data_IF_374988408951
#
_entry.id   IF_374988408951
#
_cell.length_a   1.000
_cell.length_b   1.000
_cell.length_c   1.000
_cell.angle_alpha   90.00
_cell.angle_beta   90.00
_cell.angle_gamma   90.00
#
_symmetry.space_group_name_H-M   'P 1'
#
loop_
_entity.id
_entity.type
_entity.pdbx_description
1 polymer ?
#
# COMPACT_ATOMS: atom_id res chain seq x y z
N UNK A 1 -45.12 8.04 10.49
CA UNK A 1 -44.46 7.41 9.53
C UNK A 1 -43.73 6.48 9.93
N UNK A 2 -42.42 6.47 10.82
CA UNK A 2 -41.93 4.95 11.97
C UNK A 2 -42.92 4.13 12.60
N UNK A 3 -44.44 5.13 12.93
CA UNK A 3 -45.18 3.80 14.03
C UNK A 3 -46.15 3.40 12.92
N UNK A 4 -46.25 3.59 11.55
CA UNK A 4 -47.22 3.23 10.69
C UNK A 4 -46.68 1.74 9.77
N UNK A 5 -45.36 1.22 10.12
CA UNK A 5 -44.68 0.51 9.50
C UNK A 5 -43.89 -0.55 10.68
N UNK A 6 -43.57 0.07 11.70
CA UNK A 6 -43.05 -1.01 12.64
C UNK A 6 -43.86 -0.15 14.32
N UNK A 7 -45.13 -0.10 14.14
CA UNK A 7 -46.29 -0.28 15.10
C UNK A 7 -45.78 0.83 15.99
N UNK A 8 -46.25 0.77 17.25
CA UNK A 8 -46.43 1.10 19.14
C UNK A 8 -44.86 1.52 19.53
N UNK A 9 -43.85 0.49 18.97
CA UNK A 9 -42.77 0.26 19.66
C UNK A 9 -41.81 -0.36 18.50
N UNK A 10 -40.50 0.62 18.57
CA UNK A 10 -39.50 -0.15 17.65
C UNK A 10 -38.07 -0.48 18.87
N UNK A 11 -37.53 -1.58 18.25
CA UNK A 11 -36.31 -1.64 18.78
C UNK A 11 -35.13 -0.73 18.26
N UNK A 12 -34.91 -0.31 17.28
CA UNK A 12 -33.91 0.79 17.12
C UNK A 12 -33.93 1.84 16.32
N UNK A 13 -34.14 3.30 16.38
CA UNK A 13 -34.01 4.51 15.64
C UNK A 13 -32.59 4.89 15.67
N UNK A 14 -32.94 5.69 14.58
CA UNK A 14 -31.29 5.87 14.34
C UNK A 14 -31.20 7.55 13.57
N UNK A 15 -29.87 8.14 13.98
CA UNK A 15 -29.73 9.50 13.08
C UNK A 15 -28.52 10.31 13.33
N UNK A 16 -28.49 11.11 12.78
CA UNK A 16 -27.28 12.16 13.10
C UNK A 16 -27.23 12.47 14.67
N UNK A 17 -26.42 12.84 15.46
CA UNK A 17 -26.25 13.55 16.53
C UNK A 17 -26.65 14.86 16.44
N UNK A 18 -26.58 15.51 15.59
CA UNK A 18 -27.79 16.73 15.34
C UNK A 18 -29.28 16.63 15.79
N UNK A 19 -29.49 15.24 14.92
CA UNK A 19 -30.83 15.37 15.27
C UNK A 19 -31.34 14.05 16.76
N UNK A 20 -30.56 14.68 17.43
CA UNK A 20 -30.63 14.35 19.36
C UNK A 20 -31.67 14.95 19.39
N UNK A 21 -31.63 16.25 19.52
CA UNK A 21 -32.40 17.55 20.34
C UNK A 21 -32.31 18.50 18.67
N UNK A 22 -33.64 19.17 18.78
CA UNK A 22 -35.02 19.04 19.40
C UNK A 22 -35.65 17.67 18.62
N UNK A 23 -35.01 17.47 17.53
CA UNK A 23 -35.82 16.17 16.64
C UNK A 23 -36.23 15.02 16.98
N UNK A 24 -35.55 13.99 17.65
CA UNK A 24 -35.41 13.02 18.24
C UNK A 24 -36.29 12.94 19.58
N UNK A 25 -35.92 14.03 20.41
CA UNK A 25 -36.82 14.16 21.45
C UNK A 25 -37.87 14.64 21.46
N UNK A 26 -38.70 15.64 20.19
CA UNK A 26 -39.82 15.42 19.98
C UNK A 26 -40.72 14.75 19.19
N UNK A 27 -39.92 13.62 18.56
CA UNK A 27 -40.54 12.25 17.77
C UNK A 27 -40.98 11.41 18.99
N UNK A 28 -40.04 11.35 20.16
CA UNK A 28 -40.41 10.59 21.37
C UNK A 28 -41.22 11.22 22.12
N UNK A 29 -41.69 12.34 22.47
CA UNK A 29 -42.64 13.31 23.47
C UNK A 29 -44.00 13.02 22.51
N UNK A 30 -43.97 12.80 21.05
CA UNK A 30 -45.51 13.18 20.00
C UNK A 30 -45.59 11.08 20.36
N UNK A 31 -44.92 10.40 19.98
CA UNK A 31 -45.41 9.26 20.17
C UNK A 31 -45.78 8.34 21.29
N UNK A 32 -44.96 8.65 22.24
CA UNK A 32 -44.89 7.82 23.65
C UNK A 32 -46.71 8.72 24.24
N UNK A 33 -46.63 10.63 23.73
CA UNK A 33 -47.81 11.02 24.01
C UNK A 33 -49.33 10.52 23.68
N UNK A 34 -48.94 10.08 22.28
CA UNK A 34 -49.79 9.11 21.25
C UNK A 34 -50.40 8.16 22.20
N UNK A 35 -49.31 7.31 22.30
CA UNK A 35 -49.38 5.46 23.17
C UNK A 35 -49.84 5.61 23.78
N UNK A 36 -49.49 6.32 24.60
CA UNK A 36 -49.60 6.55 26.17
C UNK A 36 -51.00 5.92 27.00
N UNK A 37 -51.23 4.72 27.36
CA UNK A 37 -52.86 4.77 27.69
C UNK A 37 -52.83 4.72 29.26
N UNK A 38 -53.79 5.63 29.49
CA UNK A 38 -53.83 5.67 31.30
C UNK A 38 -53.94 5.18 32.12
N UNK A 39 -54.07 3.53 31.73
CA UNK A 39 -53.97 1.99 32.64
C UNK A 39 -53.02 1.37 32.84
N UNK A 40 -51.87 1.58 31.58
CA UNK A 40 -50.77 0.67 31.31
C UNK A 40 -49.24 1.78 31.97
N UNK A 41 -49.18 2.69 32.51
CA UNK A 41 -48.16 3.64 32.47
C UNK A 41 -47.59 4.25 31.59
N UNK A 42 -46.09 4.40 31.73
CA UNK A 42 -45.29 4.62 30.80
C UNK A 42 -44.80 3.62 29.62
N UNK A 43 -44.77 4.58 27.97
CA UNK A 43 -44.62 3.48 26.77
C UNK A 43 -43.41 3.75 26.23
N UNK A 44 -42.65 2.79 26.08
CA UNK A 44 -41.51 2.82 25.87
C UNK A 44 -41.46 2.97 24.38
N UNK A 45 -41.68 3.75 23.22
CA UNK A 45 -41.65 3.92 21.61
C UNK A 45 -40.75 3.49 20.85
N UNK A 46 -39.55 3.79 21.78
CA UNK A 46 -37.64 3.14 21.15
C UNK A 46 -36.68 2.81 22.16
N UNK A 47 -36.97 1.58 21.94
CA UNK A 47 -35.75 0.88 23.33
C UNK A 47 -33.92 1.26 22.52
N UNK A 48 -33.43 1.74 21.52
CA UNK A 48 -31.90 1.76 21.43
C UNK A 48 -32.25 3.07 20.60
N UNK A 49 -31.76 4.20 20.75
CA UNK A 49 -31.54 5.34 19.99
C UNK A 49 -29.91 5.78 19.32
N UNK A 50 -29.35 4.79 18.65
CA UNK A 50 -27.99 5.06 17.69
C UNK A 50 -27.84 6.51 17.12
N UNK A 51 -27.19 7.33 17.30
CA UNK A 51 -26.48 8.38 17.10
C UNK A 51 -25.02 8.92 16.57
N UNK A 52 -24.92 8.68 15.25
CA UNK A 52 -23.65 9.15 14.14
C UNK A 52 -23.33 10.28 14.54
N UNK A 53 -21.88 10.23 15.15
CA UNK A 53 -20.74 11.51 15.30
C UNK A 53 -20.92 12.42 14.01
N UNK A 54 -20.47 13.56 14.11
CA UNK A 54 -20.30 14.86 13.28
C UNK A 54 -19.25 13.99 11.80
N UNK A 55 -18.77 14.65 10.85
CA UNK A 55 -17.74 14.52 10.13
C UNK A 55 -17.57 15.87 9.93
N UNK A 56 -16.04 15.90 9.86
CA UNK A 56 -15.49 17.35 10.04
C UNK A 56 -14.34 17.11 8.88
N UNK A 57 -13.91 18.09 8.49
CA UNK A 57 -12.46 18.03 7.30
C UNK A 57 -11.87 19.59 7.35
N UNK A 58 -10.37 18.56 7.42
CA UNK A 58 -9.33 19.72 7.82
C UNK A 58 -9.77 21.16 9.09
N UNK A 59 -10.26 20.41 10.13
CA UNK A 59 -10.56 21.08 11.43
C UNK A 59 -11.22 22.21 11.59
N UNK A 60 -12.68 21.98 9.99
CA UNK A 60 -13.97 22.81 10.17
C UNK A 60 -15.13 21.66 9.82
N UNK A 61 -16.31 22.15 10.45
CA UNK A 61 -17.11 20.96 10.86
C UNK A 61 -18.00 21.46 9.41
N UNK A 62 -17.90 20.56 8.67
CA UNK A 62 -18.80 20.44 7.48
C UNK A 62 -20.27 20.81 8.10
N UNK A 63 -20.88 22.71 7.23
CA UNK A 63 -21.73 23.18 7.25
C UNK A 63 -22.63 23.73 5.72
N UNK A 64 -23.70 23.75 5.31
CA UNK A 64 -24.37 24.37 4.70
C UNK A 64 -24.49 25.84 4.58
N UNK A 65 -24.11 26.28 6.01
CA UNK A 65 -23.93 27.81 6.38
C UNK A 65 -22.43 28.27 6.14
N UNK A 66 -21.24 27.41 6.53
CA UNK A 66 -19.87 28.03 6.21
C UNK A 66 -19.52 27.79 5.14
N UNK A 67 -20.68 26.93 3.79
CA UNK A 67 -19.95 27.01 2.28
C UNK A 67 -18.86 26.32 2.36
N UNK A 68 -18.39 25.18 3.30
CA UNK A 68 -17.36 24.48 3.45
C UNK A 68 -18.02 22.85 3.22
N UNK A 69 -18.86 22.63 2.49
CA UNK A 69 -19.65 21.47 2.47
C UNK A 69 -18.80 21.00 1.02
N UNK A 70 -18.30 19.62 0.97
CA UNK A 70 -18.20 18.84 -0.25
C UNK A 70 -18.97 17.73 0.01
N UNK A 71 -19.47 17.74 -1.47
CA UNK A 71 -20.32 16.33 -1.92
C UNK A 71 -20.07 14.99 -1.99
N UNK A 72 -20.75 14.44 -1.48
CA UNK A 72 -20.09 12.84 -2.19
C UNK A 72 -19.51 12.35 -3.81
N UNK A 73 -20.17 13.14 -4.60
CA UNK A 73 -20.07 13.42 -5.82
C UNK A 73 -18.87 13.38 -6.22
N UNK A 74 -18.65 15.28 -5.54
CA UNK A 74 -17.27 15.58 -5.81
C UNK A 74 -16.36 15.33 -5.12
N UNK A 75 -16.11 14.71 -3.71
CA UNK A 75 -15.27 14.03 -3.18
C UNK A 75 -14.95 12.63 -4.13
N UNK A 76 -15.48 11.77 -4.75
CA UNK A 76 -15.61 10.80 -5.51
C UNK A 76 -14.86 10.79 -7.26
N UNK A 77 -14.78 12.22 -7.07
CA UNK A 77 -14.36 12.59 -8.67
C UNK A 77 -12.97 12.77 -8.56
N UNK A 78 -12.40 13.37 -6.84
CA UNK A 78 -11.32 14.06 -6.76
C UNK A 78 -10.31 13.32 -5.65
N UNK A 79 -10.70 13.08 -5.02
CA UNK A 79 -10.33 12.21 -3.84
C UNK A 79 -9.95 10.84 -3.22
N UNK A 80 -11.29 10.65 -3.71
CA UNK A 80 -11.68 8.95 -2.66
C UNK A 80 -12.04 8.12 -4.19
N UNK A 81 -11.84 6.35 -4.52
CA UNK A 81 -12.38 5.67 -4.73
C UNK A 81 -13.59 5.51 -3.81
N UNK A 82 -14.72 4.86 -4.24
CA UNK A 82 -15.97 4.15 -2.94
C UNK A 82 -15.49 3.55 -2.07
N UNK A 83 -14.50 2.54 -2.39
CA UNK A 83 -13.89 2.02 -1.66
C UNK A 83 -13.21 2.39 -0.25
N UNK A 84 -11.80 3.20 -1.05
CA UNK A 84 -11.21 3.83 0.53
C UNK A 84 -11.83 4.88 1.32
N UNK A 85 -13.18 5.31 0.32
CA UNK A 85 -13.99 6.44 1.31
C UNK A 85 -14.61 5.89 2.40
N UNK A 86 -15.25 4.14 1.70
CA UNK A 86 -15.68 3.70 3.35
C UNK A 86 -14.93 3.09 4.44
N UNK A 87 -13.60 2.57 3.61
CA UNK A 87 -12.23 2.67 4.73
C UNK A 87 -12.20 3.36 5.65
N UNK A 88 -12.07 4.99 5.07
CA UNK A 88 -11.91 5.85 6.19
C UNK A 88 -13.34 6.31 7.10
N UNK A 89 -14.35 5.86 6.72
CA UNK A 89 -15.03 6.00 7.84
C UNK A 89 -15.39 4.98 8.55
N UNK A 90 -15.09 3.43 8.04
CA UNK A 90 -14.43 2.15 9.38
C UNK A 90 -13.66 2.30 10.25
N UNK A 91 -12.43 3.51 9.73
CA UNK A 91 -10.87 3.56 10.57
C UNK A 91 -11.84 4.56 11.82
N UNK A 92 -12.82 4.75 11.97
CA UNK A 92 -13.09 5.98 13.02
C UNK A 92 -14.47 5.11 13.47
N UNK A 93 -15.06 5.21 14.87
CA UNK A 93 -16.27 5.01 15.76
C UNK A 93 -17.17 5.50 14.82
N UNK A 94 -18.38 4.62 14.73
CA UNK A 94 -19.50 5.07 14.31
C UNK A 94 -20.23 6.59 15.02
N UNK A 95 -20.00 6.42 16.46
CA UNK A 95 -20.69 7.33 17.37
C UNK A 95 -19.71 8.61 17.54
N UNK A 96 -18.20 8.34 17.33
CA UNK A 96 -17.63 9.97 17.25
C UNK A 96 -17.35 10.24 16.43
N UNK A 97 -16.95 11.62 16.90
CA UNK A 97 -16.64 12.36 15.75
C UNK A 97 -15.44 12.40 14.54
N UNK A 98 -15.42 11.95 13.10
CA UNK A 98 -14.63 11.83 12.40
C UNK A 98 -14.24 12.63 11.69
N UNK A 99 -13.09 13.01 11.88
CA UNK A 99 -12.06 14.26 10.90
C UNK A 99 -11.40 13.30 9.68
N UNK A 100 -11.63 14.09 8.37
CA UNK A 100 -11.41 13.83 7.13
C UNK A 100 -10.34 14.32 6.87
N UNK A 101 -9.07 13.92 7.39
CA UNK A 101 -7.29 14.20 7.67
C UNK A 101 -6.90 13.81 6.36
N UNK A 102 -5.87 13.98 5.75
CA UNK A 102 -4.77 13.73 4.79
C UNK A 102 -4.02 12.23 5.06
N UNK A 103 -3.87 12.33 6.91
CA UNK A 103 -3.41 10.98 6.94
C UNK A 103 -4.64 9.65 7.13
N UNK A 104 -5.30 10.07 7.24
CA UNK A 104 -6.37 8.92 6.86
C UNK A 104 -6.65 8.45 5.79
N UNK A 105 -6.68 9.58 4.18
CA UNK A 105 -6.54 9.11 3.14
C UNK A 105 -5.35 8.08 2.95
N UNK A 106 -3.94 8.31 3.29
CA UNK A 106 -3.34 7.74 3.40
C UNK A 106 -3.00 6.40 3.97
N UNK A 107 -3.70 6.59 5.31
CA UNK A 107 -3.79 5.22 6.04
C UNK A 107 -4.99 3.93 5.13
N UNK A 108 -6.06 4.76 4.88
CA UNK A 108 -6.83 4.04 4.55
C UNK A 108 -6.72 3.18 2.96
N UNK A 109 -5.27 4.20 2.23
CA UNK A 109 -4.89 3.65 0.90
C UNK A 109 -3.88 2.51 1.34
N UNK A 110 -3.04 2.40 2.14
CA UNK A 110 -2.10 1.60 2.98
C UNK A 110 -2.97 0.49 3.22
N UNK A 111 -4.38 0.55 3.92
CA UNK A 111 -4.99 -1.21 4.34
C UNK A 111 -5.39 -1.60 2.95
N UNK A 112 -6.06 -0.97 2.08
CA UNK A 112 -6.52 -1.29 1.00
C UNK A 112 -5.37 -2.09 0.31
N UNK A 113 -4.43 -1.14 -0.05
CA UNK A 113 -3.18 -2.19 -0.64
C UNK A 113 -2.90 -3.12 -0.14
N UNK A 114 -2.64 -3.36 1.24
CA UNK A 114 -2.60 -4.52 2.21
C UNK A 114 -3.49 -5.66 2.01
N UNK A 115 -4.58 -5.52 2.08
CA UNK A 115 -6.04 -6.50 1.79
C UNK A 115 -5.53 -7.04 -0.37
N UNK A 116 -5.48 -5.95 -0.65
CA UNK A 116 -4.94 -6.29 -2.31
C UNK A 116 -3.84 -7.11 -2.29
N UNK A 117 -2.68 -7.14 -2.07
CA UNK A 117 -1.51 -7.93 -1.71
C UNK A 117 -1.73 -9.20 -1.11
N UNK A 118 -2.32 -8.98 -0.43
CA UNK A 118 -2.50 -10.16 0.54
C UNK A 118 -3.18 -11.08 -0.53
N UNK A 119 -4.88 -11.17 -1.01
CA UNK A 119 -5.63 -11.55 -2.21
C UNK A 119 -4.67 -12.21 -3.77
N UNK A 120 -3.64 -10.67 -3.79
CA UNK A 120 -2.85 -11.22 -4.82
C UNK A 120 -2.13 -12.17 -5.01
N UNK A 121 -1.32 -12.64 -3.61
CA UNK A 121 -1.06 -13.51 -2.50
C UNK A 121 -1.06 -14.78 -2.63
N UNK A 122 -2.40 -15.15 -2.19
CA UNK A 122 -2.87 -16.28 -2.05
C UNK A 122 -3.33 -16.90 -3.36
N UNK A 123 -4.02 -16.11 -4.32
CA UNK A 123 -4.53 -16.34 -5.50
C UNK A 123 -3.26 -17.08 -6.20
N UNK A 124 -2.30 -16.48 -6.12
CA UNK A 124 -0.81 -17.01 -6.60
C UNK A 124 -0.47 -18.63 -5.86
N UNK A 125 -0.36 -18.43 -4.67
CA UNK A 125 0.22 -19.85 -4.50
C UNK A 125 -1.11 -20.21 -4.22
N UNK A 126 -2.62 -20.55 -4.50
CA UNK A 126 -3.68 -21.46 -5.08
C UNK A 126 -3.38 -21.66 -6.46
N UNK A 127 -2.88 -20.74 -7.03
CA UNK A 127 -3.07 -21.51 -8.67
C UNK A 127 -1.61 -22.20 -9.48
N UNK A 128 -0.77 -22.17 -8.48
CA UNK A 128 0.93 -22.74 -8.67
C UNK A 128 0.09 -24.60 -7.60
N UNK A 129 -0.66 -24.49 -7.04
CA UNK A 129 -1.12 -26.32 -6.39
C UNK A 129 -2.52 -26.31 -7.07
N UNK A 130 -2.93 -25.60 -8.46
CA UNK A 130 -4.12 -26.16 -8.68
C UNK A 130 -4.21 -27.93 -9.12
N UNK A 131 -2.35 -28.65 -9.80
CA UNK A 131 -2.09 -29.66 -9.87
C UNK A 131 -2.64 -30.70 -8.62
N UNK A 132 -2.31 -30.01 -7.43
CA UNK A 132 -1.84 -31.31 -6.35
C UNK A 132 -3.48 -31.36 -5.25
N UNK A 133 -4.34 -30.64 -5.80
CA UNK A 133 -5.99 -30.70 -5.41
C UNK A 133 -6.78 -31.62 -5.82
N UNK A 134 -6.22 -32.69 -5.80
CA UNK A 134 -7.06 -34.28 -5.69
C UNK A 134 -8.19 -33.66 -4.45
N UNK A 135 -9.73 -33.65 -4.91
CA UNK A 135 -10.62 -33.27 -4.01
C UNK A 135 -10.94 -34.77 -3.33
N UNK A 136 -10.02 -34.75 -2.20
CA UNK A 136 -10.10 -36.02 -1.10
C UNK A 136 -9.31 -36.28 -1.09
N UNK A 137 -9.15 -35.50 0.60
CA UNK A 137 -7.58 -36.46 1.90
C UNK A 137 -7.21 -35.71 2.15
N UNK A 138 -7.30 -34.45 2.55
CA UNK A 138 -6.38 -33.77 4.16
C UNK A 138 -6.93 -33.43 4.86
N UNK A 139 -7.73 -34.42 6.19
CA UNK A 139 -8.04 -33.43 7.14
C UNK A 139 -7.32 -32.32 7.92
N UNK A 140 -8.32 -31.41 8.00
CA UNK A 140 -7.35 -30.02 8.85
C UNK A 140 -6.70 -30.69 9.83
N UNK A 141 -5.12 -30.72 9.50
CA UNK A 141 -4.19 -30.59 10.60
C UNK A 141 -4.35 -29.54 10.97
N UNK A 142 -4.09 -29.53 12.58
CA UNK A 142 -4.33 -28.54 13.35
C UNK A 142 -2.99 -27.71 13.39
N UNK A 143 -2.69 -26.86 12.40
CA UNK A 143 -1.56 -26.19 11.86
C UNK A 143 -1.82 -24.55 12.47
N UNK A 144 -0.89 -23.98 13.07
CA UNK A 144 -0.84 -22.81 13.95
C UNK A 144 -1.56 -21.60 13.28
N UNK A 145 -1.34 -21.55 11.85
CA UNK A 145 -2.05 -21.28 10.85
C UNK A 145 -3.90 -20.91 11.18
N UNK A 146 -4.54 -22.16 11.12
CA UNK A 146 -5.99 -22.46 12.02
C UNK A 146 -6.05 -21.93 13.13
N UNK A 147 -5.26 -22.17 13.95
CA UNK A 147 -5.33 -21.62 15.39
C UNK A 147 -5.31 -19.71 15.07
N UNK A 148 -4.48 -19.66 14.76
CA UNK A 148 -4.16 -17.92 14.06
C UNK A 148 -5.56 -17.63 13.86
N UNK A 149 -6.41 -18.06 12.97
CA UNK A 149 -7.37 -18.04 11.90
C UNK A 149 -8.75 -18.19 13.18
N UNK A 150 -8.61 -18.98 13.84
CA UNK A 150 -9.73 -19.31 15.06
C UNK A 150 -10.32 -17.73 16.24
N UNK A 151 -8.76 -17.80 15.98
CA UNK A 151 -8.29 -16.37 17.17
C UNK A 151 -8.63 -14.64 16.51
N UNK A 152 -8.87 -14.43 15.11
CA UNK A 152 -9.03 -13.65 14.47
C UNK A 152 -10.64 -13.80 14.82
N UNK A 153 -11.03 -15.14 14.34
CA UNK A 153 -12.84 -14.82 14.37
C UNK A 153 -13.39 -14.50 15.64
N UNK A 154 -12.68 -15.01 16.97
CA UNK A 154 -13.30 -14.47 18.43
C UNK A 154 -13.20 -13.08 18.12
N UNK A 155 -11.90 -12.50 17.63
CA UNK A 155 -11.35 -11.23 18.08
C UNK A 155 -12.40 -10.24 17.32
N UNK A 156 -12.35 -10.61 16.19
CA UNK A 156 -13.27 -10.03 15.34
C UNK A 156 -14.71 -10.09 15.99
N UNK A 157 -15.22 -11.13 16.41
CA UNK A 157 -16.96 -11.33 17.28
C UNK A 157 -16.59 -10.03 18.55
N UNK A 158 -15.83 -10.22 19.20
CA UNK A 158 -15.79 -9.42 19.83
C UNK A 158 -16.04 -8.22 19.95
N UNK A 159 -14.94 -7.82 18.47
CA UNK A 159 -14.99 -6.47 18.20
C UNK A 159 -16.10 -5.90 17.59
N UNK A 160 -16.93 -6.71 16.78
CA UNK A 160 -18.39 -5.55 16.39
C UNK A 160 -19.30 -6.22 17.65
N UNK A 161 -19.64 -6.80 18.53
CA UNK A 161 -20.34 -7.18 19.27
C UNK A 161 -20.10 -5.62 20.80
N UNK A 162 -19.01 -5.44 20.74
CA UNK A 162 -18.52 -4.03 21.02
C UNK A 162 -19.21 -2.65 20.81
N UNK A 163 -20.08 -2.37 20.67
CA UNK A 163 -20.99 -1.53 19.82
C UNK A 163 -20.08 -0.84 18.64
N UNK A 164 -20.32 -1.75 17.73
CA UNK A 164 -19.47 -2.38 16.56
C UNK A 164 -18.56 -1.56 16.46
N UNK A 165 -17.53 -2.10 17.31
CA UNK A 165 -15.69 -1.20 17.14
C UNK A 165 -14.96 -2.13 15.90
N UNK A 166 -15.50 -0.70 14.39
CA UNK A 166 -14.84 -1.47 12.96
C UNK A 166 -13.25 -0.78 13.06
N UNK A 167 -12.54 -0.24 13.49
CA UNK A 167 -11.68 0.51 13.88
C UNK A 167 -10.49 -0.63 14.58
N UNK A 168 -11.35 -1.83 15.42
CA UNK A 168 -10.75 -3.06 16.20
C UNK A 168 -10.78 -4.16 14.97
N UNK A 169 -11.99 -4.37 14.26
CA UNK A 169 -12.29 -5.29 13.29
C UNK A 169 -11.36 -4.95 12.17
N UNK A 170 -10.43 -3.80 11.80
CA UNK A 170 -9.95 -3.62 10.57
C UNK A 170 -7.94 -4.11 10.94
N UNK A 171 -8.43 -3.77 12.26
CA UNK A 171 -6.89 -4.25 13.06
C UNK A 171 -7.02 -5.70 13.23
N UNK A 172 -7.55 -6.27 13.32
CA UNK A 172 -7.51 -7.78 13.34
C UNK A 172 -7.53 -8.85 12.12
N UNK A 173 -7.97 -7.85 11.23
CA UNK A 173 -7.85 -8.33 9.90
C UNK A 173 -6.50 -7.83 9.16
N UNK A 174 -5.40 -6.62 9.55
CA UNK A 174 -4.37 -6.55 9.40
C UNK A 174 -3.19 -7.48 10.18
N UNK A 175 -3.63 -7.46 11.18
CA UNK A 175 -2.95 -8.78 11.86
C UNK A 175 -2.81 -10.14 11.43
N UNK A 176 -4.14 -10.42 11.16
CA UNK A 176 -4.03 -11.84 10.38
C UNK A 176 -3.27 -11.88 9.25
N UNK A 177 -3.76 -10.72 8.37
CA UNK A 177 -3.01 -10.99 6.83
C UNK A 177 -1.03 -10.50 7.22
N UNK A 178 -0.84 -9.97 8.25
CA UNK A 178 0.32 -10.36 8.87
C UNK A 178 0.89 -11.58 9.04
N UNK A 179 0.11 -12.43 9.61
CA UNK A 179 0.45 -13.62 10.09
C UNK A 179 0.56 -14.62 9.08
N UNK A 180 -0.30 -14.52 7.86
CA UNK A 180 -0.40 -15.42 6.83
C UNK A 180 0.83 -14.76 6.16
N UNK A 181 1.17 -13.63 5.84
CA UNK A 181 2.64 -13.08 4.92
C UNK A 181 4.17 -13.91 6.01
N UNK A 182 3.74 -13.90 7.50
CA UNK A 182 4.84 -14.81 7.74
C UNK A 182 4.23 -16.20 7.74
N UNK A 183 3.53 -16.79 7.72
CA UNK A 183 3.48 -18.00 7.03
C UNK A 183 4.40 -18.10 6.04
N UNK A 184 3.76 -18.22 4.65
CA UNK A 184 3.81 -18.05 3.80
C UNK A 184 5.83 -17.89 3.55
N UNK A 185 6.65 -16.80 4.23
CA UNK A 185 7.67 -16.75 4.14
C UNK A 185 8.55 -17.92 4.78
N UNK A 186 7.88 -18.17 5.82
CA UNK A 186 8.87 -19.16 6.79
C UNK A 186 8.50 -20.49 5.86
N UNK A 187 7.07 -20.80 5.82
CA UNK A 187 7.09 -22.51 4.66
C UNK A 187 7.37 -22.49 3.61
N UNK A 188 8.18 -21.99 2.70
CA UNK A 188 8.69 -21.62 1.35
C UNK A 188 7.99 -22.64 0.64
N UNK A 189 8.33 -23.86 1.39
CA UNK A 189 8.13 -25.25 0.43
C UNK A 189 7.27 -25.99 0.04
N UNK A 190 6.20 -25.89 1.15
CA UNK A 190 5.24 -26.78 1.22
C UNK A 190 4.12 -25.70 2.28
N UNK A 191 3.73 -24.70 1.57
CA UNK A 191 2.66 -23.75 2.51
C UNK A 191 1.52 -24.23 2.88
N UNK A 192 0.93 -24.24 4.14
CA UNK A 192 -0.53 -24.57 4.35
C UNK A 192 -1.79 -24.25 3.50
N UNK A 193 -1.55 -24.58 1.64
CA UNK A 193 -2.84 -24.18 1.30
C UNK A 193 -4.22 -24.36 1.09
N UNK A 194 -4.74 -25.32 2.14
CA UNK A 194 -6.00 -25.10 2.50
C UNK A 194 -6.46 -23.96 3.47
N UNK A 195 -5.65 -24.17 4.51
CA UNK A 195 -5.65 -23.13 4.98
C UNK A 195 -5.92 -21.78 4.85
N UNK A 196 -4.48 -21.24 3.82
CA UNK A 196 -4.66 -20.46 2.85
C UNK A 196 -5.98 -19.84 2.52
N UNK A 197 -6.58 -20.51 1.72
CA UNK A 197 -7.60 -20.76 1.31
C UNK A 197 -8.87 -19.98 2.30
N UNK A 198 -9.05 -20.84 3.47
CA UNK A 198 -9.90 -20.67 4.72
C UNK A 198 -10.04 -19.28 4.89
N UNK A 199 -8.44 -19.00 5.15
CA UNK A 199 -8.21 -17.34 6.10
C UNK A 199 -8.70 -16.48 4.46
N UNK A 200 -8.35 -16.33 3.12
CA UNK A 200 -8.80 -15.61 2.18
C UNK A 200 -10.28 -15.39 2.16
N UNK A 201 -11.36 -17.15 2.14
CA UNK A 201 -12.57 -16.90 1.93
C UNK A 201 -13.32 -16.22 3.10
N UNK A 202 -12.68 -16.19 4.44
CA UNK A 202 -13.03 -15.22 5.67
C UNK A 202 -12.89 -13.85 5.60
N UNK A 203 -11.76 -13.30 5.30
CA UNK A 203 -11.51 -11.96 5.00
C UNK A 203 -12.58 -11.63 4.03
N UNK A 204 -12.81 -12.18 2.79
CA UNK A 204 -13.32 -11.97 1.44
C UNK A 204 -14.83 -11.40 1.72
N UNK A 205 -15.41 -12.18 3.25
CA UNK A 205 -16.69 -12.32 4.11
C UNK A 205 -16.71 -11.38 4.53
N UNK A 206 -15.73 -10.80 5.45
CA UNK A 206 -15.66 -9.65 6.60
C UNK A 206 -15.49 -8.91 5.68
N UNK A 207 -15.10 -8.43 4.51
CA UNK A 207 -15.01 -7.09 3.91
C UNK A 207 -16.13 -7.05 2.95
N UNK A 208 -16.73 -8.20 2.39
CA UNK A 208 -17.71 -7.97 2.11
C UNK A 208 -19.37 -7.40 2.80
N UNK A 209 -19.25 -8.00 3.82
CA UNK A 209 -19.82 -7.36 5.32
C UNK A 209 -19.87 -6.13 5.74
N UNK A 210 -18.68 -5.59 5.67
CA UNK A 210 -18.06 -4.53 5.55
C UNK A 210 -18.73 -3.73 4.11
N UNK A 211 -19.21 -3.90 3.34
CA UNK A 211 -19.53 -3.45 1.80
C UNK A 211 -18.31 -2.57 1.15
N UNK A 212 -17.12 -3.80 1.52
CA UNK A 212 -15.69 -2.68 0.82
C UNK A 212 -15.92 -3.56 -0.66
N UNK A 213 -16.39 -4.58 -1.28
CA UNK A 213 -16.54 -4.67 -2.68
C UNK A 213 -18.09 -4.65 -2.85
N UNK A 214 -18.07 -4.09 -4.13
CA UNK A 214 -19.48 -4.01 -4.70
C UNK A 214 -20.29 -4.47 -5.15
N UNK A 215 -19.66 -5.80 -5.25
CA UNK A 215 -20.08 -7.24 -5.94
C UNK A 215 -20.55 -8.11 -4.99
N UNK A 216 -19.87 -7.53 -3.26
CA UNK A 216 -20.53 -8.58 -2.41
C UNK A 216 -21.56 -9.31 -2.27
N UNK A 217 -22.19 -10.26 -2.07
CA UNK A 217 -23.22 -11.07 -2.23
C UNK A 217 -23.05 -12.17 -1.06
N UNK A 218 -24.09 -12.40 -0.50
CA UNK A 218 -24.21 -13.57 0.68
C UNK A 218 -24.17 -14.73 0.10
N UNK A 219 -23.94 -15.76 0.03
CA UNK A 219 -22.88 -16.07 1.40
C UNK A 219 -21.33 -15.65 1.11
N UNK A 220 -21.16 -14.90 0.14
CA UNK A 220 -20.16 -14.17 0.20
C UNK A 220 -18.73 -15.62 -0.80
N UNK A 221 -18.84 -16.35 -1.51
CA UNK A 221 -18.26 -17.09 -1.70
C UNK A 221 -17.17 -17.32 -2.83
N UNK A 222 -16.78 -15.82 -3.00
CA UNK A 222 -15.73 -14.92 -3.81
C UNK A 222 -14.47 -15.08 -3.49
N UNK A 223 -13.26 -15.06 -3.86
CA UNK A 223 -11.95 -14.80 -3.25
C UNK A 223 -11.19 -13.43 -3.40
N UNK A 224 -11.03 -12.68 -2.95
CA UNK A 224 -11.12 -11.12 -3.11
C UNK A 224 -12.15 -10.28 -3.55
N UNK A 225 -11.61 -8.93 -3.37
CA UNK A 225 -13.06 -8.25 -3.81
C UNK A 225 -12.62 -7.97 -5.49
N UNK A 226 -14.00 -7.50 -5.89
CA UNK A 226 -13.82 -7.13 -7.09
C UNK A 226 -12.77 -6.19 -7.80
N UNK A 227 -12.43 -6.29 -8.53
CA UNK A 227 -11.62 -5.12 -9.46
C UNK A 227 -12.07 -4.63 -10.79
N UNK A 228 -13.30 -3.53 -9.79
CA UNK A 228 -14.18 -2.67 -10.79
C UNK A 228 -15.52 -3.51 -11.23
N UNK A 229 -16.29 -2.91 -12.04
CA UNK A 229 -17.73 -3.36 -12.57
C UNK A 229 -17.27 -4.24 -13.79
N UNK A 230 -17.57 -5.44 -13.57
CA UNK A 230 -17.84 -6.61 -14.40
C UNK A 230 -18.14 -6.76 -15.76
N UNK A 231 -17.66 -5.77 -16.64
CA UNK A 231 -17.36 -5.66 -17.91
C UNK A 231 -16.87 -6.98 -18.66
N UNK A 232 -17.10 -8.23 -19.00
CA UNK A 232 -17.48 -8.29 -20.21
C UNK A 232 -18.05 -9.96 -19.95
N UNK A 233 -18.96 -10.20 -21.05
CA UNK A 233 -19.13 -11.33 -21.79
C UNK A 233 -18.45 -12.08 -22.51
N UNK A 234 -17.61 -11.37 -21.88
CA UNK A 234 -16.59 -12.74 -23.02
C UNK A 234 -16.43 -13.93 -22.93
N UNK A 235 -16.17 -14.51 -24.00
CA UNK A 235 -16.00 -16.31 -24.00
C UNK A 235 -14.16 -16.27 -23.22
N UNK A 236 -14.63 -17.92 -23.00
CA UNK A 236 -13.27 -17.95 -22.66
C UNK A 236 -12.12 -17.87 -23.26
N UNK A 237 -12.49 -18.07 -24.82
CA UNK A 237 -11.34 -17.94 -26.18
C UNK A 237 -10.85 -16.68 -26.06
N UNK A 238 -12.22 -15.80 -26.12
CA UNK A 238 -11.72 -14.08 -25.86
C UNK A 238 -10.68 -13.87 -24.87
N UNK A 239 -10.96 -14.49 -23.77
CA UNK A 239 -10.45 -14.10 -22.56
C UNK A 239 -8.52 -14.15 -22.53
N UNK A 240 -8.54 -15.87 -22.95
CA UNK A 240 -7.17 -16.10 -23.24
C UNK A 240 -6.29 -15.49 -24.62
N UNK A 241 -6.47 -14.93 -25.41
CA UNK A 241 -6.24 -15.25 -26.86
C UNK A 241 -5.10 -14.13 -26.48
N UNK A 242 -4.81 -13.24 -25.86
CA UNK A 242 -4.03 -12.50 -25.31
C UNK A 242 -2.73 -13.33 -24.94
N UNK A 243 -2.73 -14.22 -23.84
CA UNK A 243 -1.92 -14.79 -23.29
C UNK A 243 -1.68 -16.04 -24.44
N UNK A 244 -2.46 -16.80 -25.06
CA UNK A 244 -1.93 -17.71 -26.08
C UNK A 244 -1.49 -16.79 -26.88
N UNK A 245 -1.36 -15.89 -27.65
CA UNK A 245 -0.40 -14.82 -28.55
C UNK A 245 0.82 -14.75 -27.80
N UNK A 246 0.68 -14.24 -26.65
CA UNK A 246 1.89 -13.83 -26.03
C UNK A 246 3.16 -15.41 -25.75
N UNK A 247 2.68 -16.09 -25.24
CA UNK A 247 3.00 -17.53 -24.99
C UNK A 247 3.72 -18.49 -26.69
N UNK A 248 2.94 -17.93 -27.92
CA UNK A 248 3.35 -18.78 -29.10
C UNK A 248 4.32 -17.93 -29.26
N UNK A 249 3.82 -16.24 -29.24
CA UNK A 249 5.61 -15.02 -29.11
C UNK A 249 6.80 -16.00 -29.07
N UNK A 250 6.37 -15.76 -27.23
CA UNK A 250 7.89 -16.85 -26.89
C UNK A 250 8.69 -17.91 -27.15
N UNK A 251 7.40 -19.13 -27.64
CA UNK A 251 8.38 -20.35 -28.05
C UNK A 251 8.74 -20.03 -29.50
N UNK A 252 8.14 -18.68 -30.67
CA UNK A 252 9.25 -18.67 -31.49
C UNK A 252 10.14 -17.53 -31.19
N UNK A 253 10.46 -16.97 -30.71
CA UNK A 253 12.02 -16.31 -30.26
C UNK A 253 12.99 -17.35 -29.63
N UNK A 254 11.88 -17.91 -28.85
CA UNK A 254 12.65 -19.24 -28.17
C UNK A 254 13.37 -20.39 -29.25
N UNK A 255 12.91 -20.65 -30.40
CA UNK A 255 13.07 -21.70 -31.60
C UNK A 255 14.29 -20.93 -32.13
N UNK A 256 13.91 -19.35 -32.79
CA UNK A 256 14.85 -18.87 -32.74
C UNK A 256 16.43 -18.45 -32.38
N UNK A 257 16.52 -18.83 -30.84
CA UNK A 257 17.64 -18.59 -30.13
C UNK A 257 18.44 -19.69 -30.54
N UNK A 258 18.30 -20.99 -31.48
CA UNK A 258 19.03 -22.11 -31.45
C UNK A 258 19.91 -23.04 -30.76
N UNK A 259 19.23 -23.12 -29.54
CA UNK A 259 19.21 -23.86 -28.70
C UNK A 259 19.21 -25.35 -29.00
N UNK A 260 19.95 -25.87 -28.17
CA UNK A 260 20.28 -27.67 -28.37
C UNK A 260 18.82 -27.90 -27.88
N UNK A 261 18.01 -28.63 -28.14
CA UNK A 261 16.66 -29.52 -27.99
C UNK A 261 16.48 -30.06 -26.79
N UNK A 262 16.76 -29.13 -25.63
CA UNK A 262 16.47 -29.54 -24.06
C UNK A 262 14.98 -29.94 -24.59
N UNK A 263 14.92 -31.52 -23.83
CA UNK A 263 13.38 -32.17 -23.94
C UNK A 263 12.62 -31.42 -22.65
N UNK A 264 13.00 -30.60 -22.08
CA UNK A 264 12.17 -29.62 -20.98
C UNK A 264 11.19 -28.71 -21.83
N UNK A 265 11.48 -28.10 -22.77
CA UNK A 265 10.96 -27.05 -23.45
C UNK A 265 10.38 -27.17 -24.29
N UNK A 266 10.51 -28.66 -25.02
CA UNK A 266 9.36 -29.30 -25.83
C UNK A 266 8.13 -30.20 -25.18
N UNK A 267 8.67 -30.34 -24.03
CA UNK A 267 7.61 -30.81 -22.60
C UNK A 267 6.38 -29.50 -22.68
N UNK A 268 7.14 -28.33 -21.93
CA UNK A 268 6.44 -27.47 -21.69
C UNK A 268 5.55 -26.97 -22.73
N UNK A 269 5.58 -26.91 -23.99
CA UNK A 269 4.75 -26.57 -24.97
C UNK A 269 3.53 -27.51 -25.43
N UNK A 270 3.85 -28.88 -25.45
CA UNK A 270 2.98 -30.06 -25.58
C UNK A 270 1.05 -30.39 -24.85
N UNK A 271 1.69 -29.37 -23.74
CA UNK A 271 0.43 -29.53 -22.52
C UNK A 271 -0.48 -28.75 -22.46
N UNK A 272 -0.12 -27.41 -23.37
CA UNK A 272 -0.58 -26.58 -22.59
C UNK A 272 -2.45 -26.32 -22.96
N UNK A 273 -2.58 -26.80 -24.25
CA UNK A 273 -4.08 -26.63 -24.75
C UNK A 273 -4.96 -27.70 -24.44
N UNK A 274 -4.70 -28.29 -23.84
CA UNK A 274 -4.94 -29.86 -23.36
C UNK A 274 -5.24 -29.33 -21.72
N UNK A 275 -4.40 -28.84 -21.18
CA UNK A 275 -4.84 -28.48 -19.95
C UNK A 275 -5.90 -27.27 -20.18
N UNK A 276 -6.10 -26.78 -20.97
CA UNK A 276 -6.61 -24.91 -21.21
C UNK A 276 -8.34 -25.87 -21.74
N UNK A 277 -8.10 -26.85 -22.48
CA UNK A 277 -9.34 -27.38 -22.34
C UNK A 277 -10.51 -28.01 -21.48
N UNK A 278 -9.42 -28.93 -20.78
CA UNK A 278 -9.94 -29.71 -19.31
C UNK A 278 -10.64 -28.56 -17.98
N UNK A 279 -10.05 -27.56 -18.34
CA UNK A 279 -10.49 -26.15 -17.06
C UNK A 279 -11.37 -25.34 -18.01
N UNK A 280 -11.84 -25.44 -19.04
CA UNK A 280 -12.79 -24.38 -19.92
C UNK A 280 -14.13 -26.16 -19.83
N UNK A 281 -13.63 -27.35 -20.04
CA UNK A 281 -14.80 -28.56 -19.68
C UNK A 281 -15.56 -28.50 -18.11
N UNK A 282 -14.99 -28.02 -17.31
CA UNK A 282 -14.78 -27.98 -15.46
C UNK A 282 -16.12 -26.52 -15.69
N UNK A 283 -15.61 -25.35 -16.43
CA UNK A 283 -17.01 -24.57 -16.31
C UNK A 283 -16.26 -23.45 -15.88
N UNK A 284 -14.96 -23.16 -15.27
CA UNK A 284 -13.86 -22.12 -14.46
C UNK A 284 -14.55 -20.96 -15.66
N UNK A 285 -14.73 -20.03 -15.10
CA UNK A 285 -15.23 -18.93 -14.93
C UNK A 285 -14.58 -17.94 -15.41
N UNK A 286 -13.87 -17.58 -14.07
CA UNK A 286 -12.49 -17.09 -13.89
C UNK A 286 -11.50 -16.81 -15.19
N UNK A 287 -11.11 -15.53 -14.80
CA UNK A 287 -10.14 -15.27 -16.21
C UNK A 287 -8.57 -15.72 -15.88
N UNK A 288 -8.44 -15.41 -14.48
CA UNK A 288 -7.74 -15.75 -14.15
C UNK A 288 -6.82 -16.99 -13.93
N UNK A 289 -8.02 -17.98 -13.63
CA UNK A 289 -7.55 -19.59 -13.84
C UNK A 289 -7.64 -20.18 -15.15
N UNK A 290 -8.62 -19.49 -16.22
CA UNK A 290 -8.71 -19.85 -17.48
C UNK A 290 -7.19 -19.54 -18.32
N UNK A 291 -6.32 -18.16 -17.61
CA UNK A 291 -4.80 -17.72 -18.08
C UNK A 291 -3.88 -18.82 -17.52
N UNK A 292 -3.79 -19.58 -16.69
CA UNK A 292 -2.82 -20.22 -16.21
C UNK A 292 -2.00 -21.19 -17.05
N UNK A 293 -2.58 -22.09 -17.55
CA UNK A 293 -1.88 -23.61 -18.43
C UNK A 293 -0.58 -22.18 -19.61
N UNK A 294 -1.31 -21.23 -19.80
CA UNK A 294 -0.71 -20.39 -20.86
C UNK A 294 0.69 -19.55 -20.39
N UNK A 295 0.23 -19.14 -18.61
CA UNK A 295 1.49 -18.66 -18.39
C UNK A 295 1.87 -18.99 -17.39
N UNK A 296 1.86 -20.10 -17.12
CA UNK A 296 2.66 -21.11 -16.12
C UNK A 296 4.00 -21.61 -17.13
N UNK A 297 3.42 -22.39 -18.10
CA UNK A 297 4.01 -22.71 -19.30
C UNK A 297 5.04 -21.47 -20.20
N UNK A 298 4.52 -20.19 -20.08
CA UNK A 298 5.50 -19.20 -20.36
C UNK A 298 6.82 -18.57 -19.28
N UNK A 299 6.35 -19.12 -17.91
CA UNK A 299 7.08 -18.42 -17.05
C UNK A 299 8.19 -19.99 -16.53
N UNK A 300 8.22 -20.72 -16.82
CA UNK A 300 8.86 -22.10 -17.19
C UNK A 300 9.70 -21.76 -18.23
N UNK A 301 9.06 -21.72 -19.30
CA UNK A 301 10.04 -21.52 -20.29
C UNK A 301 11.33 -20.04 -20.03
N UNK A 302 10.90 -19.16 -19.47
CA UNK A 302 11.75 -18.03 -18.54
C UNK A 302 12.86 -18.75 -17.92
N UNK A 303 12.08 -19.40 -16.55
CA UNK A 303 13.14 -19.25 -15.73
C UNK A 303 13.99 -21.14 -16.68
N UNK A 304 13.40 -21.97 -17.45
CA UNK A 304 14.53 -22.40 -17.88
C UNK A 304 16.05 -21.77 -18.46
N UNK A 305 14.76 -20.57 -19.07
CA UNK A 305 16.11 -19.90 -20.64
C UNK A 305 17.22 -19.28 -19.40
N UNK A 306 16.73 -18.50 -18.00
CA UNK A 306 17.79 -18.31 -17.22
C UNK A 306 18.77 -18.98 -16.63
N UNK A 307 18.57 -20.19 -16.19
CA UNK A 307 18.81 -21.57 -16.01
C UNK A 307 20.40 -21.87 -16.76
N UNK A 308 19.71 -21.56 -18.20
CA UNK A 308 20.55 -21.82 -19.35
C UNK A 308 21.87 -21.24 -19.80
N UNK A 309 21.52 -20.23 -19.21
CA UNK A 309 22.12 -18.41 -19.57
C UNK A 309 23.80 -18.82 -19.08
N UNK A 310 23.95 -18.49 -18.13
CA UNK A 310 25.50 -18.83 -17.87
C UNK A 310 26.52 -20.04 -18.87
N UNK A 311 25.69 -20.84 -19.23
CA UNK A 311 26.20 -21.74 -20.16
C UNK A 311 26.34 -21.85 -21.63
N UNK A 312 25.80 -20.85 -22.39
CA UNK A 312 25.19 -20.75 -23.59
C UNK A 312 26.20 -19.54 -24.37
N UNK A 313 26.06 -19.61 -25.19
CA UNK A 313 26.78 -18.49 -26.30
C UNK A 313 26.04 -17.89 -26.69
N UNK A 314 24.30 -17.58 -26.57
CA UNK A 314 23.35 -16.84 -26.71
C UNK A 314 22.82 -16.29 -25.43
N UNK A 315 23.53 -16.20 -24.23
CA UNK A 315 23.56 -15.53 -22.92
C UNK A 315 23.03 -14.17 -22.97
N UNK A 316 23.36 -13.36 -23.87
CA UNK A 316 22.51 -11.72 -23.68
C UNK A 316 21.45 -11.80 -24.61
N UNK A 317 21.17 -12.79 -25.28
CA UNK A 317 19.75 -12.88 -26.22
C UNK A 317 19.03 -13.28 -25.24
N UNK A 318 19.24 -14.50 -24.04
CA UNK A 318 18.77 -15.49 -23.46
C UNK A 318 18.37 -14.11 -22.39
N UNK A 319 19.20 -13.38 -21.57
CA UNK A 319 18.74 -12.85 -21.02
C UNK A 319 17.90 -11.40 -21.37
N UNK A 320 17.89 -10.96 -22.25
CA UNK A 320 17.12 -9.90 -23.29
C UNK A 320 15.52 -10.49 -23.08
N UNK A 321 15.14 -11.53 -23.93
CA UNK A 321 13.89 -12.07 -23.69
C UNK A 321 13.75 -12.68 -22.79
N UNK A 322 14.16 -12.78 -21.63
CA UNK A 322 13.68 -13.14 -20.29
C UNK A 322 13.55 -11.99 -19.88
N UNK A 323 13.97 -11.04 -20.14
CA UNK A 323 13.37 -9.58 -19.38
C UNK A 323 12.10 -8.81 -20.32
N UNK A 324 12.16 -9.18 -21.33
CA UNK A 324 11.43 -8.69 -22.28
C UNK A 324 9.78 -9.69 -22.30
N UNK A 325 10.15 -10.83 -21.66
CA UNK A 325 8.99 -11.89 -21.28
C UNK A 325 8.50 -10.96 -20.06
N UNK A 326 9.40 -10.86 -19.11
CA UNK A 326 9.17 -10.14 -17.49
C UNK A 326 8.20 -8.53 -17.57
N UNK A 327 8.83 -7.97 -18.11
CA UNK A 327 8.49 -6.41 -18.20
C UNK A 327 7.52 -6.01 -18.83
N UNK A 328 7.76 -6.50 -20.44
CA UNK A 328 6.84 -5.94 -21.61
C UNK A 328 5.76 -6.99 -21.73
N UNK A 329 5.72 -8.16 -22.31
CA UNK A 329 4.62 -9.41 -22.91
C UNK A 329 3.78 -9.59 -21.56
N UNK A 330 4.24 -10.03 -20.27
CA UNK A 330 3.30 -10.16 -19.13
C UNK A 330 2.81 -9.02 -18.56
N UNK A 331 3.61 -7.78 -18.22
CA UNK A 331 3.40 -6.79 -18.13
C UNK A 331 2.71 -6.07 -18.67
N UNK A 332 1.95 -5.85 -19.98
CA UNK A 332 1.00 -5.80 -21.01
C UNK A 332 -0.31 -6.20 -20.49
N UNK A 333 -0.76 -7.48 -20.26
CA UNK A 333 -1.21 -8.14 -19.81
C UNK A 333 -1.74 -8.38 -18.50
N UNK A 334 -1.30 -7.43 -17.65
CA UNK A 334 -1.40 -7.06 -15.61
C UNK A 334 -0.81 -8.61 -15.04
N UNK A 335 0.29 -9.05 -15.91
CA UNK A 335 0.83 -10.25 -15.27
C UNK A 335 2.34 -9.95 -14.54
N UNK A 336 2.63 -9.85 -13.43
CA UNK A 336 3.68 -9.40 -12.30
C UNK A 336 4.29 -11.07 -12.56
N UNK A 337 5.54 -11.23 -12.47
CA UNK A 337 6.50 -12.51 -12.18
C UNK A 337 7.11 -12.05 -11.04
N UNK A 338 7.27 -12.38 -9.83
CA UNK A 338 7.93 -12.43 -8.95
C UNK A 338 9.34 -13.42 -8.76
N UNK A 339 9.93 -12.89 -8.74
CA UNK A 339 11.37 -13.56 -9.37
C UNK A 339 11.52 -14.53 -7.56
N UNK A 340 11.88 -15.53 -7.23
CA UNK A 340 11.97 -16.60 -6.27
C UNK A 340 13.71 -17.01 -6.45
N UNK A 341 13.65 -18.09 -5.45
CA UNK A 341 14.91 -18.61 -5.79
C UNK A 341 15.17 -19.46 -6.95
N UNK A 342 16.33 -20.14 -7.46
CA UNK A 342 16.05 -21.19 -8.99
C UNK A 342 15.29 -22.28 -8.61
N UNK A 343 15.41 -22.80 -7.50
CA UNK A 343 14.38 -24.14 -7.23
C UNK A 343 13.12 -23.88 -6.58
N UNK A 344 12.15 -22.81 -7.06
CA UNK A 344 10.96 -22.57 -6.24
C UNK A 344 10.45 -21.75 -7.80
N UNK A 345 10.98 -21.34 -8.36
CA UNK A 345 10.76 -20.51 -9.60
C UNK A 345 10.03 -19.34 -9.57
N UNK A 346 9.60 -18.41 -10.53
CA UNK A 346 9.34 -17.26 -10.47
C UNK A 346 7.38 -17.38 -9.82
N UNK A 347 6.93 -16.71 -9.30
CA UNK A 347 5.66 -17.14 -8.55
C UNK A 347 4.87 -15.72 -9.63
N UNK A 348 3.29 -16.18 -10.19
CA UNK A 348 2.72 -15.35 -11.54
C UNK A 348 2.11 -14.30 -10.25
N UNK A 349 2.12 -13.21 -10.67
CA UNK A 349 1.06 -12.49 -9.47
C UNK A 349 0.14 -11.63 -10.58
N UNK A 350 -2.12 -11.56 -10.61
CA UNK A 350 -1.92 -10.88 -11.65
C UNK A 350 -2.29 -9.43 -10.91
N UNK A 351 -1.99 -8.48 -11.55
CA UNK A 351 -1.73 -6.98 -10.92
C UNK A 351 -2.45 -6.15 -11.84
N UNK A 352 -3.34 -5.60 -12.41
CA UNK A 352 -3.80 -4.39 -12.92
C UNK A 352 -2.97 -4.08 -13.96
N UNK A 353 -2.83 -3.94 -15.11
CA UNK A 353 -2.15 -2.83 -16.02
C UNK A 353 -1.90 -1.64 -15.67
N UNK A 354 -3.14 -1.02 -15.31
CA UNK A 354 -3.15 0.74 -14.62
C UNK A 354 -2.21 0.67 -13.26
N UNK A 355 -2.53 -0.19 -12.29
CA UNK A 355 -1.47 -0.52 -11.54
C UNK A 355 -0.19 -0.84 -11.10
N UNK A 356 -0.11 -1.53 -12.09
CA UNK A 356 1.65 -1.51 -12.65
C UNK A 356 1.72 -0.50 -13.22
N UNK A 357 0.74 0.35 -13.81
CA UNK A 357 1.67 1.63 -14.49
C UNK A 357 2.16 2.63 -13.46
N UNK A 358 1.07 2.17 -12.57
CA UNK A 358 1.41 3.58 -11.26
C UNK A 358 2.83 3.52 -10.60
N UNK A 359 2.85 2.04 -10.04
CA UNK A 359 4.00 1.77 -9.54
C UNK A 359 4.78 2.11 -10.39
N UNK A 360 5.28 1.80 -11.55
CA UNK A 360 6.13 1.95 -12.44
C UNK A 360 6.58 3.27 -12.23
N UNK A 361 5.63 4.56 -12.46
CA UNK A 361 5.39 5.75 -12.50
C UNK A 361 6.11 6.50 -11.07
N UNK A 362 5.41 6.06 -10.38
CA UNK A 362 5.87 6.08 -8.02
C UNK A 362 7.46 5.51 -7.94
N UNK A 363 7.69 4.62 -8.66
CA UNK A 363 9.09 4.15 -9.05
C UNK A 363 10.00 5.16 -9.41
N UNK A 364 9.64 5.51 -10.82
CA UNK A 364 10.67 6.73 -11.50
C UNK A 364 10.66 7.79 -10.88
N UNK A 365 9.76 8.15 -10.23
CA UNK A 365 9.70 9.55 -9.35
C UNK A 365 10.14 9.61 -8.19
N UNK A 366 10.17 8.14 -7.32
CA UNK A 366 11.18 8.32 -6.15
C UNK A 366 12.67 8.36 -6.45
N UNK A 367 12.72 7.32 -7.75
CA UNK A 367 14.15 7.68 -8.28
C UNK A 367 14.66 9.13 -8.56
N UNK A 368 14.25 9.74 -9.56
CA UNK A 368 14.19 10.79 -9.71
C UNK A 368 14.52 11.83 -8.48
N UNK A 369 13.66 11.76 -7.70
CA UNK A 369 13.76 12.69 -6.26
C UNK A 369 14.84 11.89 -5.38
N UNK A 370 15.11 11.37 -5.18
CA UNK A 370 16.39 10.40 -4.82
C UNK A 370 17.55 10.79 -5.21
N UNK A 371 17.79 11.03 -7.07
CA UNK A 371 18.89 11.50 -7.31
C UNK A 371 18.48 13.16 -6.93
N UNK A 372 17.48 13.63 -7.36
CA UNK A 372 17.29 15.42 -7.15
C UNK A 372 18.03 15.42 -6.02
N UNK A 373 17.71 15.07 -4.88
CA UNK A 373 18.11 15.12 -3.38
C UNK A 373 19.94 14.97 -3.21
N UNK A 374 20.37 14.01 -4.09
CA UNK A 374 21.62 13.26 -4.04
C UNK A 374 22.32 14.64 -4.42
N UNK A 375 21.99 15.66 -6.05
CA UNK A 375 22.31 16.35 -6.78
C UNK A 375 22.60 17.48 -5.67
N UNK A 376 21.22 17.95 -5.01
CA UNK A 376 21.06 19.28 -4.38
C UNK A 376 22.21 19.05 -3.11
N UNK A 377 22.72 17.83 -2.32
CA UNK A 377 23.25 17.93 -1.65
C UNK A 377 24.70 17.98 -1.88
N UNK A 378 24.97 17.67 -3.30
CA UNK A 378 26.11 17.38 -3.64
C UNK A 378 26.42 19.36 -3.78
N UNK A 379 25.77 19.64 -4.67
CA UNK A 379 25.95 21.24 -4.80
C UNK A 379 25.99 22.11 -3.39
N UNK A 380 25.41 21.57 -2.58
CA UNK A 380 25.16 22.38 -1.29
C UNK A 380 26.85 22.42 -0.48
N UNK A 381 27.19 20.70 -0.42
CA UNK A 381 28.45 20.50 -0.29
C UNK A 381 29.72 21.68 -1.19
N UNK A 382 29.54 21.12 -2.03
CA UNK A 382 30.60 22.20 -3.15
C UNK A 382 30.50 23.66 -2.94
N UNK A 383 28.99 24.28 -2.63
CA UNK A 383 28.81 25.92 -2.35
C UNK A 383 29.65 25.95 -0.93
N UNK A 384 29.63 25.09 -0.24
CA UNK A 384 29.87 25.34 1.98
C UNK A 384 31.18 25.32 1.28
N UNK A 385 31.97 24.06 0.36
CA UNK A 385 33.29 23.97 0.41
C UNK A 385 34.66 25.35 0.01
N UNK A 386 33.34 25.60 -0.91
CA UNK A 386 33.73 27.40 -1.93
C UNK A 386 33.95 28.33 -0.68
N UNK A 387 33.06 28.60 0.31
CA UNK A 387 33.17 29.19 0.95
C UNK A 387 34.06 29.32 1.78
N UNK A 388 34.15 28.18 2.25
CA UNK A 388 35.34 27.53 3.30
C UNK A 388 36.50 28.35 2.74
N UNK A 389 36.97 27.64 1.40
CA UNK A 389 38.12 27.99 0.79
C UNK A 389 38.36 29.45 0.38
N UNK A 390 37.37 30.43 0.20
CA UNK A 390 37.31 32.28 0.20
C UNK A 390 37.71 32.28 1.16
N UNK A 391 36.93 32.35 2.63
CA UNK A 391 37.05 32.59 4.31
C UNK A 391 38.68 32.24 4.37
N UNK A 392 39.35 30.93 3.81
CA UNK A 392 40.52 30.62 4.10
C UNK A 392 41.57 31.48 3.75
N UNK A 393 41.37 32.27 2.61
CA UNK A 393 42.64 33.02 1.96
C UNK A 393 42.28 34.69 2.43
N UNK A 394 41.68 34.77 3.59
CA UNK A 394 41.57 36.09 4.47
C UNK A 394 42.89 35.67 5.58
N UNK A 395 44.00 36.31 5.13
CA UNK A 395 45.20 36.44 5.87
C UNK A 395 44.54 36.84 7.78
N UNK A 396 44.80 36.06 8.80
CA UNK A 396 44.38 36.59 10.09
C UNK A 396 44.72 37.35 10.96
N UNK A 397 46.24 37.86 10.04
CA UNK A 397 46.33 39.29 10.63
C UNK A 397 45.67 40.65 10.29
N UNK A 398 44.88 40.60 9.15
CA UNK A 398 44.23 41.62 8.80
C UNK A 398 42.60 41.37 8.90
N UNK A 399 41.86 39.66 9.69
CA UNK A 399 40.63 39.54 9.25
C UNK A 399 39.52 40.71 10.35
N UNK A 400 40.39 41.06 11.07
CA UNK A 400 39.72 41.87 11.88
C UNK A 400 39.72 43.46 11.94
N UNK A 401 40.70 43.63 10.87
CA UNK A 401 40.75 45.03 10.43
C UNK A 401 39.61 46.27 9.96
N UNK A 402 38.85 44.85 9.00
CA UNK A 402 37.69 45.45 8.41
C UNK A 402 36.53 45.70 9.44
N UNK A 403 36.08 45.75 10.65
CA UNK A 403 35.34 45.41 11.34
C UNK A 403 35.60 46.99 11.88
N UNK A 404 34.62 48.22 12.00
CA UNK A 404 34.73 49.20 12.97
C UNK A 404 34.78 49.52 14.02
N UNK A 405 34.05 48.39 14.59
CA UNK A 405 33.88 48.18 15.98
C UNK A 405 35.47 48.27 17.42
N UNK A 406 36.50 47.90 16.36
CA UNK A 406 37.77 47.83 16.87
C UNK A 406 38.57 49.20 16.95
N UNK A 407 39.61 49.56 18.22
CA UNK A 407 40.17 50.76 17.97
C UNK A 407 41.78 50.06 18.17
N UNK A 408 42.35 49.57 18.54
CA UNK A 408 43.93 49.01 18.82
C UNK A 408 44.15 47.01 18.77
N UNK A 409 44.72 46.62 17.97
CA UNK A 409 44.97 45.35 17.83
C UNK A 409 46.44 45.09 18.06
N UNK A 410 46.62 43.93 18.85
CA UNK A 410 48.65 43.33 18.91
C UNK A 410 48.70 42.56 18.02
N UNK A 411 50.26 42.06 18.09
CA UNK A 411 51.39 42.19 17.27
C UNK A 411 50.72 41.00 16.40
N UNK A 412 49.74 40.06 16.75
CA UNK A 412 49.26 39.16 15.72
C UNK A 412 47.72 39.55 15.22
N UNK A 413 47.38 40.78 15.03
CA UNK A 413 46.10 40.99 14.41
C UNK A 413 44.90 41.07 15.25
N UNK A 414 45.24 40.33 16.81
CA UNK A 414 43.52 40.19 17.36
C UNK A 414 43.21 41.55 17.93
N UNK A 415 41.92 41.53 18.51
CA UNK A 415 41.92 43.27 18.87
C UNK A 415 42.09 43.35 20.32
N UNK A 416 42.55 44.47 20.76
CA UNK A 416 42.80 44.56 22.11
C UNK A 416 41.63 45.68 22.80
N UNK A 417 41.26 46.87 22.09
CA UNK A 417 40.38 47.85 22.69
C UNK A 417 38.91 48.30 21.66
N UNK A 418 38.66 48.28 21.94
CA UNK A 418 37.10 48.94 21.87
C UNK A 418 37.01 50.36 20.97
N UNK A 419 36.57 50.58 19.96
CA UNK A 419 36.49 51.79 19.51
C UNK A 419 36.89 52.71 20.36
N UNK A 420 35.46 53.27 21.46
CA UNK A 420 35.25 53.77 22.46
C UNK A 420 37.00 53.96 23.28
N UNK A 421 37.88 53.00 23.58
CA UNK A 421 39.10 53.00 23.72
C UNK A 421 39.06 51.74 25.04
N UNK A 422 37.72 51.66 25.43
CA UNK A 422 37.77 50.83 26.48
C UNK A 422 38.61 49.05 26.16
N UNK A 423 38.92 48.42 27.00
CA UNK A 423 39.61 47.15 26.91
C UNK A 423 38.30 46.13 26.52
N UNK A 424 38.59 45.45 25.71
CA UNK A 424 37.95 43.93 25.20
C UNK A 424 37.93 43.03 26.12
N UNK A 425 36.31 42.75 26.67
CA UNK A 425 36.47 41.82 27.90
C UNK A 425 37.37 40.29 27.52
N UNK A 426 37.59 39.56 29.02
CA UNK A 426 38.65 38.68 28.66
C UNK A 426 37.81 37.23 27.92
N UNK A 427 36.42 37.55 28.14
CA UNK A 427 35.23 36.60 27.55
C UNK A 427 35.11 36.34 25.79
N UNK A 428 35.64 37.89 25.58
CA UNK A 428 35.32 38.11 23.97
C UNK A 428 36.88 37.98 23.67
N UNK A 429 37.92 38.35 24.38
CA UNK A 429 39.16 38.07 23.88
C UNK A 429 39.41 36.68 23.61
N UNK A 430 38.64 35.49 24.46
CA UNK A 430 39.14 34.17 24.30
C UNK A 430 38.34 33.57 23.24
N UNK A 431 36.99 33.97 22.50
CA UNK A 431 36.70 34.13 21.41
C UNK A 431 37.28 34.69 20.38
N UNK A 432 37.78 35.33 20.37
CA UNK A 432 38.57 36.10 19.17
C UNK A 432 39.43 35.41 18.83
N UNK A 433 40.50 35.01 20.19
CA UNK A 433 41.59 34.07 19.76
C UNK A 433 41.31 32.52 19.13
N UNK A 434 40.67 32.41 19.95
CA UNK A 434 39.90 30.84 19.12
C UNK A 434 39.57 30.86 17.38
N UNK A 435 38.95 31.99 17.23
CA UNK A 435 38.35 32.06 16.26
C UNK A 435 39.97 32.33 15.57
N UNK A 436 40.64 33.40 15.51
CA UNK A 436 42.23 33.86 14.97
C UNK A 436 42.63 32.53 14.28
N UNK A 437 42.96 31.62 15.75
CA UNK A 437 43.08 30.26 15.37
C UNK A 437 43.04 29.13 14.35
N UNK A 438 41.94 29.36 14.73
CA UNK A 438 40.68 28.42 13.40
C UNK A 438 41.35 29.15 12.23
N UNK A 439 41.16 30.02 12.03
CA UNK A 439 41.76 31.24 10.83
C UNK A 439 42.85 30.77 10.17
N UNK A 440 43.84 30.99 11.05
CA UNK A 440 45.09 30.73 10.80
C UNK A 440 45.23 29.50 10.59
N UNK A 441 45.05 28.11 10.81
CA UNK A 441 45.08 26.99 10.33
C UNK A 441 45.06 26.50 9.29
N UNK A 442 43.43 27.41 8.92
CA UNK A 442 42.88 27.18 7.15
C UNK A 442 43.75 28.06 6.37
N UNK A 443 44.27 29.61 7.03
CA UNK A 443 45.12 30.13 5.93
C UNK A 443 46.17 29.82 5.70
N UNK A 444 46.70 28.84 6.56
CA UNK A 444 48.15 28.25 6.50
C UNK A 444 48.36 26.84 5.90
N UNK A 445 47.05 26.19 5.64
CA UNK A 445 47.02 24.90 5.18
C UNK A 445 46.51 25.47 3.52
N UNK A 446 46.18 26.52 3.31
CA UNK A 446 45.94 26.83 2.04
C UNK A 446 46.83 27.28 1.34
N UNK A 447 47.90 28.28 2.35
CA UNK A 447 49.28 28.91 1.32
C UNK A 447 50.07 27.40 1.24
N UNK A 448 50.07 26.63 1.94
CA UNK A 448 50.66 24.87 1.62
C UNK A 448 50.38 24.34 0.35
N UNK A 449 49.08 24.19 0.14
CA UNK A 449 48.53 23.69 -0.86
C UNK A 449 48.07 24.74 -2.70
N UNK A 450 48.05 26.13 -2.24
CA UNK A 450 48.52 27.12 -3.15
C UNK A 450 49.86 27.10 -3.78
N UNK A 451 51.00 26.90 -2.51
CA UNK A 451 52.51 26.70 -3.40
C UNK A 451 53.25 25.19 -3.59
N UNK A 452 52.03 24.17 -3.46
CA UNK A 452 52.40 22.81 -4.15
C UNK A 452 51.73 22.34 -5.58
N UNK A 453 51.00 23.66 -6.21
CA UNK A 453 50.20 23.70 -7.06
C UNK A 453 51.17 24.86 -8.25
#
# INVERSE_FOLDING_TARGET
MASDILGSQMDIHSGGIDLTFPHHDNELAQSEAYFCEPSNGCHDWVRYFLHMGHLSIAGSKMSKSLKNFQTIRDSLKTDFSPRRMRIVFLMGRWNDGVEISTDMKIMAEAWETTVNNFFVNVKSHLSENISTLNPGIAPMSHSALADTLKQAQLDLHSSLTDSFDTPRALRVISDLIKEVNIHISTQKLSPDIVTLEAVARWVTKIIGILGLDANALAPYDGLGWSSGPSSTNLSSQEIVSGYREVFNQVIKEVEGLGLEPNTELILTSKNVETEFSVLKESGAKDVHVQAMPFLRATSKLRDTLRKLAPNSEAKKQILDLSDRIRDVYLFELGVYLDDRSIEQGALIKFVPKSELLAQREEKLLKEREKIALKEKARLDREKLDAERAERAKINPMVMFRSDTKWGAWDDQGIPTKLQDGSEVPKSALKKLKKDWERQKKAHDEWITKSSST
#
